data_IF_446929015173
#
_entry.id   IF_446929015173
#
_cell.length_a   1.000
_cell.length_b   1.000
_cell.length_c   1.000
_cell.angle_alpha   90.00
_cell.angle_beta   90.00
_cell.angle_gamma   90.00
#
_symmetry.space_group_name_H-M   'P 1'
#
loop_
_entity.id
_entity.type
_entity.pdbx_description
1 polymer ?
#
# COMPACT_ATOMS: atom_id res chain seq x y z
N UNK A 1 15.52 -50.29 -4.06
CA UNK A 1 15.13 -49.63 -3.24
C UNK A 1 15.59 -48.25 -2.99
N UNK A 2 16.98 -48.48 -3.75
CA UNK A 2 17.58 -46.51 -3.47
C UNK A 2 17.04 -45.78 -4.52
N UNK A 3 16.99 -46.50 -5.48
CA UNK A 3 16.93 -44.89 -6.88
C UNK A 3 15.06 -44.38 -6.69
N UNK A 4 14.10 -45.12 -6.90
CA UNK A 4 12.65 -44.34 -6.16
C UNK A 4 13.13 -43.50 -4.92
N UNK A 5 13.87 -44.19 -3.77
CA UNK A 5 14.17 -42.90 -2.49
C UNK A 5 14.96 -41.92 -3.03
N UNK A 6 15.93 -41.93 -3.97
CA UNK A 6 17.27 -40.69 -4.30
C UNK A 6 16.11 -39.93 -5.28
N UNK A 7 14.86 -40.58 -6.34
CA UNK A 7 14.11 -39.99 -7.17
C UNK A 7 13.16 -38.95 -6.31
N UNK A 8 12.29 -39.42 -5.57
CA UNK A 8 11.26 -38.94 -4.44
C UNK A 8 12.20 -37.49 -3.78
N UNK A 9 13.56 -38.02 -3.07
CA UNK A 9 14.45 -36.72 -3.04
C UNK A 9 14.21 -35.74 -2.92
N UNK A 10 14.60 -36.02 -4.73
CA UNK A 10 15.68 -35.19 -5.62
C UNK A 10 14.41 -34.16 -5.77
N UNK A 11 13.35 -34.68 -6.26
CA UNK A 11 11.82 -34.14 -6.51
C UNK A 11 10.99 -33.51 -5.32
N UNK A 12 11.48 -34.33 -3.90
CA UNK A 12 11.18 -32.98 -3.22
C UNK A 12 11.93 -31.73 -2.79
N UNK A 13 13.35 -32.08 -3.25
CA UNK A 13 14.39 -31.02 -3.08
C UNK A 13 13.87 -29.71 -4.14
N UNK A 14 13.97 -30.33 -5.24
CA UNK A 14 12.98 -29.04 -6.37
C UNK A 14 12.12 -28.51 -6.07
N UNK A 15 11.14 -28.99 -5.70
CA UNK A 15 9.48 -28.35 -5.20
C UNK A 15 10.07 -27.65 -3.91
N UNK A 16 10.98 -27.90 -3.11
CA UNK A 16 11.53 -26.89 -1.99
C UNK A 16 12.29 -25.51 -2.69
N UNK A 17 13.40 -25.85 -3.76
CA UNK A 17 13.88 -24.88 -4.10
C UNK A 17 13.18 -24.04 -4.68
N UNK A 18 12.17 -24.44 -6.16
CA UNK A 18 10.89 -23.72 -6.31
C UNK A 18 10.14 -22.89 -5.50
N UNK A 19 9.43 -23.34 -4.24
CA UNK A 19 8.76 -22.98 -2.83
C UNK A 19 9.64 -21.93 -2.80
N UNK A 20 11.41 -21.81 -2.59
CA UNK A 20 11.66 -21.01 -2.08
C UNK A 20 12.07 -19.36 -2.77
N UNK A 21 12.12 -19.72 -3.89
CA UNK A 21 12.04 -18.60 -5.12
C UNK A 21 11.04 -18.30 -5.66
N UNK A 22 9.89 -18.56 -5.33
CA UNK A 22 8.72 -17.71 -5.14
C UNK A 22 8.42 -16.89 -4.43
N UNK A 23 8.78 -17.50 -2.72
CA UNK A 23 8.32 -16.69 -1.92
C UNK A 23 9.81 -15.56 -2.08
N UNK A 24 10.66 -15.71 -2.55
CA UNK A 24 11.88 -14.80 -2.35
C UNK A 24 11.46 -13.89 -3.79
N UNK A 25 10.61 -13.91 -4.76
CA UNK A 25 10.12 -13.43 -5.67
C UNK A 25 8.91 -12.18 -5.32
N UNK A 26 7.91 -12.77 -4.69
CA UNK A 26 6.74 -12.32 -3.66
C UNK A 26 7.22 -11.52 -2.98
N UNK A 27 7.66 -11.51 -2.02
CA UNK A 27 8.48 -10.69 -1.12
C UNK A 27 9.43 -9.45 -1.63
N UNK A 28 10.13 -9.50 -2.62
CA UNK A 28 11.30 -8.71 -3.40
C UNK A 28 10.67 -7.48 -4.17
N UNK A 29 9.38 -8.08 -5.14
CA UNK A 29 9.22 -7.14 -5.95
C UNK A 29 7.30 -7.13 -6.17
N UNK A 30 6.65 -8.46 -5.58
CA UNK A 30 4.85 -8.53 -5.53
C UNK A 30 4.93 -7.78 -4.16
N UNK A 31 4.94 -8.25 -3.25
CA UNK A 31 4.90 -6.78 -1.87
C UNK A 31 5.06 -5.00 -2.06
N UNK A 32 6.17 -4.93 -2.47
CA UNK A 32 6.68 -3.49 -2.67
C UNK A 32 5.38 -2.80 -3.69
N UNK A 33 4.76 -3.81 -5.13
CA UNK A 33 4.16 -3.16 -5.84
C UNK A 33 2.96 -3.04 -5.06
N UNK A 34 2.28 -4.43 -4.83
CA UNK A 34 1.12 -4.47 -4.20
C UNK A 34 1.01 -3.22 -3.30
N UNK A 35 1.70 -3.13 -2.50
CA UNK A 35 1.41 -1.68 -1.40
C UNK A 35 1.54 -0.71 -1.84
N UNK A 36 2.15 -0.33 -3.09
CA UNK A 36 1.87 1.39 -3.51
C UNK A 36 0.76 1.18 -4.63
N UNK A 37 0.38 0.26 -4.82
CA UNK A 37 -0.98 -0.12 -5.74
C UNK A 37 -2.26 0.22 -4.76
N UNK A 38 -2.19 -0.40 -3.31
CA UNK A 38 -2.65 -0.35 -2.35
C UNK A 38 -2.61 1.22 -1.64
N UNK A 39 -1.37 1.78 -1.56
CA UNK A 39 -2.00 3.48 -1.67
C UNK A 39 -2.06 3.96 -2.55
N UNK A 40 -2.04 4.12 -3.76
CA UNK A 40 -2.34 4.78 -4.74
C UNK A 40 -3.69 4.97 -4.90
N UNK A 41 -4.91 3.71 -4.72
CA UNK A 41 -6.01 3.35 -5.15
C UNK A 41 -6.55 3.99 -3.45
N UNK A 42 -5.98 3.79 -2.47
CA UNK A 42 -6.50 4.33 -1.02
C UNK A 42 -6.90 6.12 -1.63
N UNK A 43 -5.87 6.48 -1.83
CA UNK A 43 -5.03 7.80 -2.35
C UNK A 43 -6.83 8.65 -3.00
N UNK A 44 -6.94 7.78 -4.15
CA UNK A 44 -8.14 8.14 -5.09
C UNK A 44 -9.27 8.05 -4.63
N UNK A 45 -9.27 6.78 -3.87
CA UNK A 45 -11.04 6.33 -3.24
C UNK A 45 -11.59 7.32 -1.81
N UNK A 46 -10.16 7.98 -1.43
CA UNK A 46 -10.44 8.95 -0.53
C UNK A 46 -10.97 10.54 -1.29
N UNK A 47 -9.78 11.04 -2.52
CA UNK A 47 -10.42 11.68 -3.02
C UNK A 47 -11.35 12.09 -3.73
N UNK A 48 -11.89 10.95 -4.34
CA UNK A 48 -13.23 10.72 -5.10
C UNK A 48 -14.53 10.76 -4.06
N UNK A 49 -13.93 9.77 -2.47
CA UNK A 49 -15.34 10.36 -1.51
C UNK A 49 -15.28 12.00 -1.49
N UNK A 50 -14.34 12.39 -1.15
CA UNK A 50 -14.32 14.00 -0.68
C UNK A 50 -15.44 14.91 -1.61
N UNK A 51 -14.62 14.39 -3.37
CA UNK A 51 -15.76 15.49 -4.53
C UNK A 51 -17.41 14.59 -4.23
N UNK A 52 -17.49 13.42 -4.03
CA UNK A 52 -18.78 12.94 -4.45
C UNK A 52 -19.63 13.58 -3.26
N UNK A 53 -18.81 13.71 -1.80
CA UNK A 53 -19.77 14.28 -0.64
C UNK A 53 -20.29 16.05 -1.37
N UNK A 54 -18.99 17.02 -1.69
CA UNK A 54 -19.50 18.12 -1.70
C UNK A 54 -20.19 18.45 -3.05
N UNK A 55 -20.48 17.50 -4.28
CA UNK A 55 -21.36 17.32 -5.15
C UNK A 55 -22.68 17.24 -4.22
N UNK A 56 -22.71 16.10 -3.53
CA UNK A 56 -24.32 15.48 -3.38
C UNK A 56 -24.85 16.33 -1.96
N UNK A 57 -23.99 17.36 -1.41
CA UNK A 57 -23.95 18.99 -0.36
C UNK A 57 -24.71 19.72 -1.03
N UNK A 58 -23.96 19.81 -2.02
CA UNK A 58 -24.47 21.42 -3.05
C UNK A 58 -25.59 21.17 -3.26
N UNK A 59 -26.29 19.57 -4.24
CA UNK A 59 -27.61 19.11 -4.55
C UNK A 59 -28.52 19.41 -2.99
N UNK A 60 -28.37 18.68 -2.14
CA UNK A 60 -28.82 18.68 -1.10
C UNK A 60 -28.83 20.51 -0.76
N UNK A 61 -28.07 21.35 -0.65
CA UNK A 61 -28.71 22.35 -0.44
C UNK A 61 -28.96 23.17 -1.25
N UNK A 62 -29.21 23.03 -2.45
CA UNK A 62 -30.14 23.57 -4.01
C UNK A 62 -31.63 23.03 -4.21
N UNK A 63 -31.72 21.90 -3.25
CA UNK A 63 -32.87 21.30 -3.21
C UNK A 63 -33.75 21.72 -2.16
N UNK A 64 -32.79 22.11 -0.95
CA UNK A 64 -33.21 22.74 0.49
C UNK A 64 -33.71 24.76 0.04
N UNK A 65 -32.75 25.57 -0.61
CA UNK A 65 -32.88 26.46 -1.43
C UNK A 65 -34.32 26.68 -2.56
N UNK A 66 -34.31 25.63 -3.42
CA UNK A 66 -35.69 25.43 -3.79
C UNK A 66 -36.63 24.95 -3.27
N UNK A 67 -37.20 24.95 -2.11
CA UNK A 67 -38.43 24.70 -1.32
C UNK A 67 -38.46 25.53 -0.28
N UNK A 68 -37.94 26.65 0.00
CA UNK A 68 -37.64 27.51 0.73
C UNK A 68 -38.18 28.82 -0.31
N UNK A 69 -37.72 29.25 -1.43
CA UNK A 69 -38.43 29.81 -2.35
C UNK A 69 -40.05 29.69 -2.57
N UNK A 70 -40.28 28.48 -2.48
CA UNK A 70 -41.77 28.25 -2.57
C UNK A 70 -42.57 28.30 -1.55
N UNK A 71 -41.70 28.44 -0.02
CA UNK A 71 -42.59 28.95 0.84
C UNK A 71 -43.12 30.59 1.42
N UNK A 72 -42.42 31.22 0.67
CA UNK A 72 -43.01 32.69 0.42
C UNK A 72 -43.87 33.11 0.36
N UNK A 73 -44.50 33.60 1.03
CA UNK A 73 -45.55 34.66 1.12
C UNK A 73 -45.82 35.85 1.32
N UNK A 74 -44.91 36.36 2.39
CA UNK A 74 -45.35 37.70 2.93
C UNK A 74 -43.61 37.66 3.28
N UNK A 75 -43.40 39.29 3.98
CA UNK A 75 -42.32 39.57 3.90
C UNK A 75 -41.38 39.03 5.77
N UNK A 76 -41.94 38.83 6.50
CA UNK A 76 -41.83 37.75 7.56
C UNK A 76 -40.85 36.15 6.79
N UNK A 77 -41.39 35.70 6.08
CA UNK A 77 -41.14 34.93 5.26
C UNK A 77 -39.88 34.86 4.34
N UNK A 78 -39.59 36.27 3.59
CA UNK A 78 -38.40 36.32 2.84
C UNK A 78 -37.42 36.71 3.78
N UNK A 79 -37.51 37.09 4.69
CA UNK A 79 -36.61 37.72 5.92
C UNK A 79 -36.19 36.23 6.32
N UNK A 80 -36.80 35.34 6.25
CA UNK A 80 -36.26 34.00 6.89
C UNK A 80 -35.33 33.59 5.77
N UNK A 81 -36.22 33.31 4.68
CA UNK A 81 -35.18 32.97 3.14
C UNK A 81 -33.82 33.55 3.09
N UNK A 82 -33.88 34.75 3.70
CA UNK A 82 -32.41 35.78 3.83
C UNK A 82 -31.44 35.51 5.06
N UNK A 83 -31.85 34.71 5.88
CA UNK A 83 -30.94 34.14 7.05
C UNK A 83 -30.62 32.83 6.56
N UNK A 84 -31.53 32.18 5.76
CA UNK A 84 -31.30 30.55 5.47
C UNK A 84 -30.01 30.69 4.57
N UNK A 85 -30.31 31.75 3.45
CA UNK A 85 -29.38 31.58 2.24
C UNK A 85 -28.02 32.20 3.15
N UNK A 86 -27.69 33.09 4.03
CA UNK A 86 -26.59 33.27 4.38
C UNK A 86 -25.72 32.30 5.15
N UNK A 87 -26.85 31.45 5.99
CA UNK A 87 -26.39 30.52 6.61
C UNK A 87 -25.77 29.53 5.69
N UNK A 88 -26.58 28.72 4.71
CA UNK A 88 -26.35 27.75 2.95
C UNK A 88 -24.47 28.37 2.96
N UNK A 89 -24.41 29.76 2.56
CA UNK A 89 -23.31 29.85 2.39
C UNK A 89 -22.06 29.93 3.21
N UNK A 90 -22.25 30.36 4.43
CA UNK A 90 -21.43 29.64 5.54
C UNK A 90 -20.89 27.85 5.73
N UNK A 91 -21.89 27.39 5.09
CA UNK A 91 -21.87 26.26 5.84
C UNK A 91 -20.89 25.34 4.29
N UNK A 92 -20.99 26.22 3.01
CA UNK A 92 -20.19 25.79 1.78
C UNK A 92 -19.12 26.53 2.08
N UNK A 93 -18.79 27.27 2.94
CA UNK A 93 -17.74 27.69 2.54
C UNK A 93 -16.75 27.35 3.23
N UNK A 94 -17.22 26.73 4.93
CA UNK A 94 -16.56 26.11 5.93
C UNK A 94 -16.19 25.00 5.22
N UNK A 95 -17.33 23.84 4.43
CA UNK A 95 -17.02 22.74 3.59
C UNK A 95 -15.70 22.89 3.07
N UNK A 96 -15.80 23.88 1.89
CA UNK A 96 -14.67 23.73 1.12
C UNK A 96 -13.73 24.30 1.88
N UNK A 97 -13.71 24.70 2.82
CA UNK A 97 -12.70 25.21 3.54
C UNK A 97 -11.78 23.42 4.21
N UNK A 98 -12.85 22.75 4.73
CA UNK A 98 -12.45 21.57 4.99
C UNK A 98 -11.56 20.50 4.21
N UNK A 99 -12.65 20.61 2.82
CA UNK A 99 -12.13 19.94 1.92
C UNK A 99 -10.87 20.15 1.45
N UNK A 100 -10.42 21.36 1.01
CA UNK A 100 -8.99 21.83 0.83
C UNK A 100 -7.70 21.35 1.94
N UNK A 101 -8.26 21.19 3.05
CA UNK A 101 -7.36 21.16 4.32
C UNK A 101 -7.35 19.40 4.36
N UNK A 102 -8.31 18.76 3.74
CA UNK A 102 -8.45 16.84 3.99
C UNK A 102 -7.82 16.81 2.44
N UNK A 103 -7.86 16.95 1.33
CA UNK A 103 -7.22 17.04 0.04
C UNK A 103 -5.52 17.50 0.63
N UNK A 104 -5.24 18.35 1.43
CA UNK A 104 -4.03 18.77 1.74
C UNK A 104 -3.30 17.70 2.84
N UNK A 105 -4.19 17.14 3.51
CA UNK A 105 -4.01 16.07 4.19
C UNK A 105 -3.62 15.21 3.18
N UNK A 106 -4.26 14.34 2.50
CA UNK A 106 -4.16 13.02 1.57
C UNK A 106 -2.87 13.35 0.76
N UNK A 107 -2.35 14.30 0.13
CA UNK A 107 -1.26 14.68 -0.33
C UNK A 107 0.10 14.58 0.62
N UNK A 108 -0.35 14.83 1.92
CA UNK A 108 0.90 14.70 2.60
C UNK A 108 1.15 13.12 3.08
N UNK A 109 -0.13 12.53 3.52
CA UNK A 109 0.10 11.22 3.95
C UNK A 109 0.27 10.66 2.65
N UNK A 110 -0.33 10.52 1.16
CA UNK A 110 0.66 9.57 0.16
C UNK A 110 1.92 10.36 0.15
N UNK A 111 2.48 11.18 0.57
CA UNK A 111 3.82 11.42 0.17
C UNK A 111 4.39 10.79 1.52
N UNK A 112 4.07 10.99 2.10
CA UNK A 112 5.09 10.10 3.68
C UNK A 112 5.19 8.55 3.45
N UNK A 113 4.09 8.17 3.43
CA UNK A 113 3.84 6.87 3.08
C UNK A 113 4.73 6.11 1.99
N UNK A 114 4.03 7.16 1.30
CA UNK A 114 5.65 6.51 -0.40
C UNK A 114 7.20 6.75 -0.03
N UNK A 115 7.57 7.56 0.80
CA UNK A 115 9.05 7.68 1.51
C UNK A 115 8.99 6.72 2.47
N UNK A 116 8.30 6.31 2.84
CA UNK A 116 7.84 5.06 3.95
C UNK A 116 8.75 3.71 3.26
N UNK A 117 7.59 3.70 2.38
CA UNK A 117 7.58 2.06 1.60
C UNK A 117 9.12 2.32 1.17
N UNK A 118 9.33 3.22 0.33
CA UNK A 118 11.02 3.38 -0.28
C UNK A 118 11.28 2.79 0.34
N UNK A 119 11.98 3.46 2.20
CA UNK A 119 12.84 3.79 2.93
C UNK A 119 12.76 1.59 3.19
N UNK A 120 11.52 1.04 3.70
CA UNK A 120 11.38 0.03 3.85
C UNK A 120 11.72 -1.30 3.25
N UNK A 121 11.64 -0.89 1.68
CA UNK A 121 12.07 -1.81 0.37
C UNK A 121 13.85 -1.66 0.24
N UNK A 122 13.97 -0.41 0.27
CA UNK A 122 15.81 -0.29 0.91
C UNK A 122 16.36 -1.24 2.32
N UNK A 123 15.52 -1.02 3.18
CA UNK A 123 15.61 -2.20 3.95
C UNK A 123 15.75 -3.36 4.39
N UNK A 124 14.81 -3.63 3.71
CA UNK A 124 14.17 -5.50 3.10
C UNK A 124 14.98 -6.24 2.17
N UNK A 125 15.57 -5.00 1.08
CA UNK A 125 16.69 -5.67 -0.12
C UNK A 125 18.50 -5.66 0.69
N UNK A 126 18.52 -4.85 1.76
CA UNK A 126 19.67 -5.02 2.44
C UNK A 126 19.50 -6.02 3.34
N UNK A 127 18.47 -6.39 3.70
CA UNK A 127 18.51 -7.41 4.82
C UNK A 127 18.85 -8.77 4.16
N UNK A 128 17.97 -9.27 2.72
CA UNK A 128 18.31 -9.59 1.95
C UNK A 128 19.29 -10.36 1.33
N UNK A 129 20.56 -9.05 0.92
CA UNK A 129 21.70 -9.13 0.84
C UNK A 129 23.07 -9.93 1.94
N UNK A 130 22.50 -8.51 2.35
CA UNK A 130 23.36 -9.48 3.95
C UNK A 130 23.49 -10.90 4.39
N UNK A 131 22.26 -11.41 4.65
CA UNK A 131 21.67 -13.09 4.66
C UNK A 131 22.12 -13.74 3.19
N UNK A 132 22.10 -13.60 1.91
CA UNK A 132 22.80 -14.37 0.80
C UNK A 132 24.17 -14.28 1.17
N UNK A 133 24.98 -13.06 1.42
CA UNK A 133 26.28 -12.96 1.55
C UNK A 133 26.61 -13.95 2.89
N UNK A 134 26.13 -14.15 4.01
CA UNK A 134 26.19 -15.28 4.76
C UNK A 134 26.16 -16.39 4.34
N UNK A 135 24.75 -16.81 3.77
CA UNK A 135 24.83 -17.81 2.71
C UNK A 135 25.93 -18.65 1.99
N UNK A 136 26.21 -17.67 1.37
CA UNK A 136 27.52 -17.53 0.56
C UNK A 136 28.74 -18.10 0.91
N UNK A 137 28.99 -17.16 2.26
CA UNK A 137 30.33 -17.48 3.00
C UNK A 137 29.94 -19.20 3.65
N UNK A 138 29.23 -19.18 4.56
CA UNK A 138 29.15 -20.63 5.19
C UNK A 138 29.03 -22.01 3.66
N UNK A 139 28.45 -21.76 2.28
CA UNK A 139 28.36 -22.53 1.22
C UNK A 139 30.09 -23.00 0.51
N UNK A 140 30.96 -21.61 0.56
CA UNK A 140 32.27 -21.69 0.37
C UNK A 140 32.95 -22.13 1.33
N UNK A 141 32.70 -22.04 2.84
CA UNK A 141 33.35 -22.97 3.97
C UNK A 141 33.12 -24.57 3.64
N UNK A 142 32.06 -24.72 3.66
CA UNK A 142 31.51 -25.94 3.48
C UNK A 142 32.36 -27.06 2.64
N UNK A 143 32.46 -26.10 1.15
CA UNK A 143 32.82 -26.38 0.11
C UNK A 143 34.43 -27.03 0.35
N UNK A 144 34.79 -25.68 0.70
CA UNK A 144 36.58 -26.22 1.45
C UNK A 144 36.85 -27.19 2.54
N UNK A 145 35.76 -26.98 3.50
CA UNK A 145 36.07 -28.20 4.46
C UNK A 145 35.95 -29.61 4.06
N UNK A 146 34.32 -29.48 3.21
CA UNK A 146 34.70 -31.07 1.95
C UNK A 146 35.35 -31.22 1.46
N UNK A 147 36.30 -30.32 0.49
CA UNK A 147 37.49 -30.47 -0.15
C UNK A 147 38.97 -31.06 0.63
N UNK A 148 39.09 -29.93 1.85
CA UNK A 148 40.09 -31.06 2.29
C UNK A 148 39.94 -32.30 3.15
N UNK A 149 38.82 -32.51 3.40
CA UNK A 149 38.53 -34.24 4.25
C UNK A 149 38.52 -35.02 2.59
N UNK A 150 38.32 -34.98 1.58
CA UNK A 150 38.39 -35.66 0.36
C UNK A 150 39.47 -35.67 -0.01
N UNK A 151 40.59 -34.67 0.13
CA UNK A 151 42.45 -34.35 -0.05
C UNK A 151 42.83 -35.38 1.02
N UNK A 152 42.50 -35.66 2.42
CA UNK A 152 43.21 -36.18 3.51
C UNK A 152 42.53 -37.63 3.10
N UNK A 153 41.44 -38.14 2.91
CA UNK A 153 40.81 -39.60 2.54
C UNK A 153 41.54 -40.29 1.26
N UNK A 154 41.80 -39.64 0.34
CA UNK A 154 42.72 -39.56 -0.76
C UNK A 154 44.59 -39.66 -0.39
N UNK A 155 45.07 -39.20 0.16
CA UNK A 155 46.33 -39.55 1.04
C UNK A 155 46.52 -41.02 1.83
N UNK A 156 45.51 -41.64 2.15
CA UNK A 156 45.32 -42.73 3.20
C UNK A 156 45.00 -44.07 2.59
N UNK A 157 44.85 -43.75 1.03
CA UNK A 157 44.84 -45.04 0.21
C UNK A 157 45.74 -44.91 -0.51
#
# INVERSE_FOLDING_TARGET
MNAEKMKKENDTKADQATNRTKQKIDQSVTEPLRAYGTLTTDYYEKLFSTQFDTVRALADSSLAQSRSWLDVRDAESFQKVAEDQQQAFREISERLKDDTDKIRSLSQEFLQESKQLAMDNMQVNRKHLEDNMQQGKKQVEDSMQKSKDQAEKSQQH
#
